data_IF_554337206837
#
_entry.id   IF_554337206837
#
_cell.length_a   1.000
_cell.length_b   1.000
_cell.length_c   1.000
_cell.angle_alpha   90.00
_cell.angle_beta   90.00
_cell.angle_gamma   90.00
#
_symmetry.space_group_name_H-M   'P 1'
#
loop_
_entity.id
_entity.type
_entity.pdbx_description
1 polymer ?
#
# COMPACT_ATOMS: atom_id res chain seq x y z
N UNK A 1 -4.20 0.84 -32.62
CA UNK A 1 -5.67 0.19 -31.11
C UNK A 1 -5.22 0.76 -30.75
N UNK A 2 -5.86 1.80 -29.88
CA UNK A 2 -5.94 2.43 -28.51
C UNK A 2 -6.47 1.16 -27.30
N UNK A 3 -5.46 0.82 -26.50
CA UNK A 3 -6.25 -0.08 -25.56
C UNK A 3 -7.00 0.40 -24.56
N UNK A 4 -8.24 0.76 -24.51
CA UNK A 4 -9.03 0.76 -23.42
C UNK A 4 -8.57 0.48 -21.92
N UNK A 5 -8.28 1.08 -21.04
CA UNK A 5 -8.22 0.43 -20.18
C UNK A 5 -9.66 -0.30 -19.62
N UNK A 6 -9.77 -1.37 -19.14
CA UNK A 6 -10.95 -1.89 -18.15
C UNK A 6 -11.06 -1.23 -17.21
N UNK A 7 -12.48 -1.34 -16.98
CA UNK A 7 -13.04 -0.70 -15.24
C UNK A 7 -13.93 -2.10 -14.81
N UNK A 8 -13.58 -2.08 -13.33
CA UNK A 8 -14.20 -3.06 -13.10
C UNK A 8 -15.46 -2.31 -11.41
N UNK A 9 -16.68 -2.43 -11.68
CA UNK A 9 -17.28 -1.75 -10.49
C UNK A 9 -17.59 -2.73 -9.33
N UNK A 10 -16.73 -3.02 -8.32
CA UNK A 10 -17.01 -4.20 -7.55
C UNK A 10 -16.59 -3.29 -6.01
N UNK A 11 -17.60 -4.50 -5.42
CA UNK A 11 -17.74 -3.61 -3.84
C UNK A 11 -16.65 -5.12 -3.10
N UNK A 12 -15.91 -3.90 -1.97
CA UNK A 12 -15.03 -4.74 -1.30
C UNK A 12 -15.46 -5.50 -0.02
N UNK A 13 -14.85 -6.80 -0.31
CA UNK A 13 -14.85 -8.25 0.49
C UNK A 13 -14.47 -8.46 2.08
N UNK A 14 -13.26 -8.08 1.57
CA UNK A 14 -12.04 -8.14 2.88
C UNK A 14 -10.85 -7.18 2.48
N UNK A 15 -9.92 -7.24 3.59
CA UNK A 15 -8.75 -6.50 3.52
C UNK A 15 -7.80 -8.11 3.40
N UNK A 16 -7.06 -8.01 2.53
CA UNK A 16 -5.90 -8.72 2.45
C UNK A 16 -4.33 -8.87 2.71
N UNK A 17 -4.11 -7.61 3.10
CA UNK A 17 -2.79 -7.45 3.72
C UNK A 17 -2.99 -6.66 4.69
N UNK A 18 -2.48 -6.41 5.87
CA UNK A 18 -2.27 -5.49 6.91
C UNK A 18 -0.86 -4.33 6.56
N UNK A 19 -0.01 -4.76 5.63
CA UNK A 19 0.97 -3.64 5.20
C UNK A 19 0.44 -2.77 4.01
N UNK A 20 0.63 -1.49 4.13
CA UNK A 20 -0.32 -0.42 3.59
C UNK A 20 0.41 0.35 2.87
N UNK A 21 1.72 -0.06 3.30
CA UNK A 21 3.10 0.79 2.44
C UNK A 21 3.99 -0.58 2.31
N UNK A 22 4.96 0.63 1.06
CA UNK A 22 5.70 -0.36 0.86
C UNK A 22 7.26 0.32 0.66
N UNK A 23 8.33 0.41 0.97
CA UNK A 23 9.62 1.01 0.59
C UNK A 23 9.90 0.72 -0.92
N UNK A 24 9.80 2.28 -2.12
CA UNK A 24 9.35 1.82 -3.41
C UNK A 24 10.31 3.14 -4.06
N UNK A 25 11.56 2.48 -5.43
CA UNK A 25 11.75 3.57 -5.79
C UNK A 25 11.30 4.92 -6.69
N UNK A 26 12.17 5.87 -6.02
CA UNK A 26 11.60 7.53 -6.69
C UNK A 26 11.89 7.32 -8.42
N UNK A 27 12.69 6.48 -9.05
CA UNK A 27 12.84 6.39 -10.28
C UNK A 27 11.90 5.75 -10.77
N UNK A 28 11.48 4.29 -10.63
CA UNK A 28 11.23 3.07 -11.46
C UNK A 28 9.50 2.98 -10.94
N UNK A 29 9.25 3.49 -9.35
CA UNK A 29 7.99 2.78 -8.46
C UNK A 29 8.42 1.29 -7.74
N UNK A 30 9.38 0.61 -8.51
CA UNK A 30 9.54 -0.73 -8.32
C UNK A 30 9.94 -0.98 -6.55
N UNK A 31 9.45 -1.75 -6.16
CA UNK A 31 9.82 -2.14 -4.86
C UNK A 31 11.21 -2.16 -4.17
N UNK A 32 11.74 -1.64 -3.31
CA UNK A 32 13.20 -1.68 -2.78
C UNK A 32 13.38 -2.74 -2.23
N UNK A 33 14.53 -3.47 -2.61
CA UNK A 33 15.14 -4.39 -1.48
C UNK A 33 15.89 -3.39 -0.21
N UNK A 34 15.67 -3.68 1.25
CA UNK A 34 15.97 -2.84 2.25
C UNK A 34 17.13 -3.61 3.11
N UNK A 35 18.30 -3.02 2.69
CA UNK A 35 19.49 -3.64 4.07
C UNK A 35 19.56 -2.81 5.07
N UNK A 36 20.10 -3.13 6.39
CA UNK A 36 20.42 -2.76 7.82
C UNK A 36 20.64 -1.28 7.27
N UNK A 37 21.40 -0.80 6.42
CA UNK A 37 21.97 0.99 6.44
C UNK A 37 21.26 1.27 5.06
N UNK A 38 21.03 0.40 3.84
CA UNK A 38 20.97 0.84 2.52
C UNK A 38 20.19 0.20 1.79
N UNK A 39 19.32 0.69 1.16
CA UNK A 39 18.71 0.45 -0.40
C UNK A 39 18.76 0.08 -1.69
N UNK A 40 18.62 -0.40 -2.50
CA UNK A 40 18.65 -1.21 -3.51
C UNK A 40 17.50 -1.62 -4.41
N UNK A 41 17.09 -0.53 -5.60
CA UNK A 41 16.58 -0.73 -6.80
C UNK A 41 16.72 -2.31 -7.87
N UNK A 42 16.24 -3.07 -7.69
CA UNK A 42 16.41 -4.49 -8.26
C UNK A 42 16.37 -4.22 -9.77
N UNK A 43 15.29 -3.41 -9.94
CA UNK A 43 14.89 -3.08 -11.46
C UNK A 43 15.80 -1.75 -12.05
N UNK A 44 15.93 -0.76 -11.72
CA UNK A 44 17.01 0.22 -12.46
C UNK A 44 18.09 0.68 -11.44
N UNK A 45 18.88 -0.42 -10.59
CA UNK A 45 19.82 -0.11 -9.67
C UNK A 45 20.55 0.99 -8.98
N UNK A 46 19.23 1.93 -8.71
CA UNK A 46 19.33 2.86 -8.17
C UNK A 46 19.96 2.43 -6.14
N UNK A 47 20.35 2.95 -5.76
CA UNK A 47 20.75 2.69 -4.46
C UNK A 47 20.79 4.14 -3.52
N UNK A 48 20.63 3.81 -2.28
CA UNK A 48 20.79 4.85 -1.27
C UNK A 48 21.02 4.61 0.01
N UNK A 49 20.52 5.14 1.15
CA UNK A 49 20.33 5.26 2.90
C UNK A 49 18.96 4.71 2.74
N UNK A 50 18.79 3.62 3.33
CA UNK A 50 17.39 3.51 4.21
C UNK A 50 16.22 4.57 4.63
N UNK A 51 17.23 6.04 5.55
CA UNK A 51 16.73 6.93 5.36
C UNK A 51 16.06 7.69 4.25
N UNK A 52 16.46 7.47 3.03
CA UNK A 52 16.35 8.44 1.60
C UNK A 52 15.33 7.36 0.98
N UNK A 53 14.72 6.31 1.37
CA UNK A 53 13.82 5.42 1.12
C UNK A 53 12.29 6.15 1.28
N UNK A 54 12.00 6.01 -0.21
CA UNK A 54 10.49 6.93 -0.40
C UNK A 54 9.56 5.47 -0.58
N UNK A 55 8.08 5.67 0.03
CA UNK A 55 7.20 4.88 0.64
C UNK A 55 6.08 5.46 -0.51
N UNK A 56 5.27 4.28 -0.71
CA UNK A 56 3.92 4.21 -2.02
C UNK A 56 2.96 3.19 -1.27
N UNK A 57 1.83 3.62 -1.12
CA UNK A 57 0.74 2.76 -0.41
C UNK A 57 0.57 1.35 -1.48
N UNK A 58 0.05 0.65 -1.06
CA UNK A 58 -0.17 -0.87 -1.53
C UNK A 58 -1.19 -1.31 -0.70
N UNK A 59 -2.72 -1.36 -1.31
CA UNK A 59 -3.73 -1.69 -0.61
C UNK A 59 -3.93 -3.48 -1.53
N UNK A 60 -4.41 -4.27 -0.63
CA UNK A 60 -4.46 -5.66 -0.76
C UNK A 60 -6.03 -6.11 -0.99
N UNK A 61 -7.06 -5.86 -1.58
CA UNK A 61 -8.33 -6.38 -0.99
C UNK A 61 -9.02 -7.48 -2.02
N UNK A 62 -9.84 -8.12 -1.64
CA UNK A 62 -10.64 -9.60 -2.20
C UNK A 62 -11.75 -7.84 -2.72
N UNK A 63 -12.25 -8.39 -3.41
CA UNK A 63 -13.58 -7.52 -4.26
C UNK A 63 -14.49 -8.66 -4.74
N UNK A 64 -15.74 -8.31 -5.05
CA UNK A 64 -16.67 -8.70 -5.63
C UNK A 64 -17.59 -7.55 -6.18
N UNK A 65 -18.01 -8.43 -8.45
CA UNK A 65 -18.56 -7.83 -8.92
C UNK A 65 -20.11 -8.51 -8.72
N UNK A 66 -21.28 -8.50 -9.68
CA UNK A 66 -22.20 -9.34 -9.71
C UNK A 66 -22.17 -10.83 -9.82
N UNK A 67 -21.05 -11.51 -10.51
CA UNK A 67 -20.83 -12.39 -10.77
C UNK A 67 -19.69 -13.21 -10.15
N UNK A 68 -18.78 -12.52 -9.92
CA UNK A 68 -17.44 -13.19 -9.85
C UNK A 68 -16.66 -12.49 -8.66
N UNK A 69 -15.41 -13.01 -7.88
CA UNK A 69 -14.58 -12.20 -6.84
C UNK A 69 -13.31 -12.17 -7.58
N UNK A 70 -12.82 -11.16 -7.37
CA UNK A 70 -11.52 -10.61 -7.34
C UNK A 70 -10.45 -9.89 -6.81
N UNK A 71 -9.27 -10.62 -7.10
CA UNK A 71 -8.22 -10.35 -5.64
C UNK A 71 -7.44 -8.83 -6.50
N UNK A 72 -7.47 -8.29 -6.03
CA UNK A 72 -7.02 -6.46 -6.33
C UNK A 72 -6.08 -6.09 -5.61
N UNK A 73 -4.86 -5.30 -6.31
CA UNK A 73 -3.90 -4.48 -5.68
C UNK A 73 -4.41 -3.06 -6.03
N UNK A 74 -3.99 -1.85 -4.90
CA UNK A 74 -4.29 -0.88 -5.58
C UNK A 74 -3.40 -0.25 -4.80
N UNK A 75 -2.29 0.43 -5.99
CA UNK A 75 -1.19 1.14 -5.14
C UNK A 75 -0.74 2.76 -5.58
N UNK A 76 -0.27 3.44 -4.85
CA UNK A 76 0.00 4.49 -4.45
C UNK A 76 -0.62 5.82 -4.68
N UNK A 77 -0.57 6.89 -4.82
CA UNK A 77 -0.99 8.18 -4.35
C UNK A 77 -2.87 8.16 -4.73
N UNK A 78 -3.33 7.59 -5.65
CA UNK A 78 -4.56 7.65 -5.72
C UNK A 78 -5.39 7.24 -4.54
N UNK A 79 -4.54 6.45 -3.23
CA UNK A 79 -4.93 6.28 -2.22
C UNK A 79 -4.81 7.45 -1.32
N UNK A 80 -4.15 8.55 -1.31
CA UNK A 80 -4.11 9.95 -0.50
C UNK A 80 -5.18 10.16 0.07
N UNK A 81 -6.20 10.46 -0.87
CA UNK A 81 -7.44 10.58 0.05
C UNK A 81 -8.42 10.07 0.98
N UNK A 82 -8.03 8.54 0.58
CA UNK A 82 -8.76 7.83 1.52
C UNK A 82 -8.18 7.50 2.81
N UNK A 83 -6.75 7.67 3.08
CA UNK A 83 -5.84 7.59 4.11
C UNK A 83 -5.85 9.42 4.62
N UNK A 84 -5.90 10.25 4.26
CA UNK A 84 -5.73 11.44 4.45
C UNK A 84 -4.44 12.29 4.53
N UNK A 85 -3.52 11.42 4.16
CA UNK A 85 -1.82 11.40 4.06
C UNK A 85 -1.18 11.10 3.30
N UNK A 86 -0.06 11.40 2.92
CA UNK A 86 0.63 10.32 1.88
C UNK A 86 1.22 9.45 2.71
N UNK A 87 1.80 8.45 1.79
CA UNK A 87 2.22 6.83 2.07
C UNK A 87 3.73 7.23 3.03
N UNK A 88 4.13 8.34 2.42
CA UNK A 88 5.55 8.58 3.42
C UNK A 88 5.24 9.10 4.66
N UNK A 89 4.30 9.74 5.17
CA UNK A 89 3.78 10.66 6.40
C UNK A 89 2.71 9.54 7.31
N UNK A 90 2.28 8.56 6.55
CA UNK A 90 1.97 7.28 7.15
C UNK A 90 2.53 6.10 8.25
N UNK A 91 3.73 5.79 7.06
CA UNK A 91 5.01 5.14 7.00
C UNK A 91 5.74 5.70 8.45
N UNK A 92 6.11 7.39 8.57
CA UNK A 92 6.20 7.78 9.44
C UNK A 92 5.55 7.32 10.86
N UNK A 93 4.19 7.72 10.86
CA UNK A 93 3.60 7.35 12.03
C UNK A 93 3.67 6.03 12.57
N UNK A 94 3.67 4.91 11.88
CA UNK A 94 3.63 3.54 11.78
C UNK A 94 5.24 2.98 12.34
N UNK A 95 6.08 3.90 12.20
CA UNK A 95 7.23 3.76 12.99
C UNK A 95 7.38 4.28 14.00
N UNK A 96 6.97 5.42 13.93
CA UNK A 96 7.13 6.41 15.97
C UNK A 96 5.85 5.17 16.44
N UNK A 97 4.95 4.55 16.43
CA UNK A 97 3.85 3.80 17.22
C UNK A 97 4.70 2.51 17.87
N UNK A 98 5.29 1.99 16.47
CA UNK A 98 6.25 0.73 16.83
C UNK A 98 7.18 0.50 17.78
N UNK A 99 7.82 1.97 17.81
CA UNK A 99 9.27 2.24 18.78
C UNK A 99 8.01 2.40 20.41
N UNK A 100 7.54 3.21 20.04
CA UNK A 100 6.78 3.26 21.74
C UNK A 100 6.41 1.86 21.89
N UNK A 101 5.81 0.88 21.28
CA UNK A 101 5.04 -0.66 21.73
C UNK A 101 6.71 -1.56 22.08
N UNK A 102 7.25 -1.06 21.53
CA UNK A 102 8.44 -2.47 21.58
C UNK A 102 8.59 -3.40 20.59
N UNK A 103 7.77 -3.03 19.20
CA UNK A 103 7.78 -4.25 18.73
C UNK A 103 8.54 -3.85 17.63
N UNK A 104 9.47 -5.16 17.24
CA UNK A 104 10.34 -5.43 16.42
C UNK A 104 9.84 -5.49 14.63
N UNK A 105 8.21 -5.59 14.77
CA UNK A 105 7.72 -5.89 13.24
C UNK A 105 7.71 -4.65 12.47
N UNK A 106 8.14 -4.24 12.12
CA UNK A 106 8.07 -3.31 11.34
C UNK A 106 7.09 -3.13 9.69
N UNK A 107 6.87 -4.21 9.16
CA UNK A 107 6.09 -4.84 8.75
C UNK A 107 5.02 -4.71 8.54
N UNK A 108 4.32 -4.99 9.98
CA UNK A 108 3.37 -4.91 10.45
C UNK A 108 2.40 -3.46 11.06
N UNK A 109 1.17 -3.22 10.08
CA UNK A 109 0.80 -2.14 10.71
C UNK A 109 -0.16 -1.85 12.13
N UNK A 110 -0.28 -0.96 13.04
CA UNK A 110 -0.54 -1.04 14.28
C UNK A 110 -2.14 -1.42 13.84
N UNK A 111 -2.66 -2.42 15.23
CA UNK A 111 -4.02 -2.96 14.86
C UNK A 111 -5.12 -1.93 14.91
N UNK A 112 -5.10 -0.95 14.95
CA UNK A 112 -6.08 0.06 15.32
C UNK A 112 -6.01 0.76 13.63
N UNK A 113 -4.72 1.20 12.94
CA UNK A 113 -4.81 1.09 11.38
C UNK A 113 -5.49 0.35 10.54
N UNK A 114 -4.88 -1.00 10.60
CA UNK A 114 -5.78 -2.22 10.12
C UNK A 114 -7.53 -2.00 9.91
N UNK A 115 -7.81 -1.86 11.49
CA UNK A 115 -9.56 -1.95 11.72
C UNK A 115 -10.43 -0.57 11.21
N UNK A 116 -9.21 0.90 10.92
CA UNK A 116 -10.00 1.59 10.28
C UNK A 116 -9.54 1.69 8.84
N UNK A 117 -8.87 0.85 8.12
CA UNK A 117 -9.05 0.68 6.54
C UNK A 117 -9.69 -0.80 6.60
N UNK A 118 -10.44 -1.64 7.76
CA UNK A 118 -11.83 -2.65 7.27
C UNK A 118 -12.60 -1.41 7.14
N UNK A 119 -12.99 -0.60 8.24
CA UNK A 119 -13.80 -0.07 8.42
C UNK A 119 -14.29 1.03 7.78
N UNK A 120 -13.61 1.70 6.92
CA UNK A 120 -13.77 2.15 5.76
C UNK A 120 -13.85 1.95 4.64
N UNK A 121 -12.76 0.88 4.14
CA UNK A 121 -13.04 0.02 2.49
C UNK A 121 -14.57 -0.77 2.92
N UNK A 122 -14.20 -1.89 3.60
CA UNK A 122 -15.38 -3.49 3.75
C UNK A 122 -16.79 -2.82 3.43
N UNK A 123 -17.16 -3.70 2.37
CA UNK A 123 -19.02 -3.08 1.72
C UNK A 123 -18.86 -1.72 1.19
N UNK A 124 -18.20 -0.54 0.79
CA UNK A 124 -18.02 -0.09 -0.13
C UNK A 124 -17.68 -0.77 -1.30
N UNK A 125 -18.35 0.60 -2.27
CA UNK A 125 -18.35 -0.11 -4.06
C UNK A 125 -17.62 1.29 -4.73
N UNK A 126 -16.81 0.66 -5.09
CA UNK A 126 -15.82 1.64 -6.20
C UNK A 126 -15.33 0.91 -7.11
N UNK A 127 -14.89 1.99 -8.30
CA UNK A 127 -14.53 1.60 -10.17
C UNK A 127 -12.85 1.29 -9.81
N UNK A 128 -12.59 0.37 -10.22
CA UNK A 128 -11.16 0.10 -10.23
C UNK A 128 -10.55 -0.05 -11.48
N UNK A 129 -9.68 0.49 -12.48
CA UNK A 129 -9.05 0.61 -13.41
C UNK A 129 -8.24 -0.28 -13.25
N UNK A 130 -8.27 -1.34 -13.99
CA UNK A 130 -7.73 -2.91 -14.61
C UNK A 130 -6.67 -2.83 -16.11
#
# INVERSE_FOLDING_TARGET
>A
MGGGRALLAASVISIQNSCFTYPACHNCCSRLSLDSRRFNCLKCGCTGEVKDARYRYRLSLKVADTNDLFDITVFGSCLDPFFGVTAENLQRYIEDLNQLSGETNKDASPEVLVQAVETCFIGKRFIFGV
#
